data_IF_847946031126
#
_entry.id   IF_847946031126
#
_cell.length_a   1.000
_cell.length_b   1.000
_cell.length_c   1.000
_cell.angle_alpha   90.00
_cell.angle_beta   90.00
_cell.angle_gamma   90.00
#
_symmetry.space_group_name_H-M   'P 1'
#
loop_
_entity.id
_entity.type
_entity.pdbx_description
1 polymer ?
#
# COMPACT_ATOMS: atom_id res chain seq x y z
N UNK A 1 -10.39 4.23 17.36
CA UNK A 1 -10.81 3.90 15.89
C UNK A 1 -12.48 4.18 15.75
N UNK A 2 -12.58 4.81 14.58
CA UNK A 2 -14.09 5.27 13.97
C UNK A 2 -14.57 4.16 13.11
N UNK A 3 -15.70 3.34 13.05
CA UNK A 3 -16.48 2.91 11.62
C UNK A 3 -17.36 3.89 11.42
N UNK A 4 -17.40 4.19 9.83
CA UNK A 4 -18.53 4.91 9.48
C UNK A 4 -18.94 4.07 8.24
N UNK A 5 -20.59 4.71 8.54
CA UNK A 5 -21.33 3.70 7.76
C UNK A 5 -21.79 3.81 6.55
N UNK A 6 -22.17 3.49 5.33
CA UNK A 6 -22.86 3.52 4.25
C UNK A 6 -21.97 5.08 3.13
N UNK A 7 -20.40 4.52 3.78
CA UNK A 7 -19.62 6.13 3.07
C UNK A 7 -19.93 6.20 1.80
N UNK A 8 -19.83 7.12 0.75
CA UNK A 8 -20.00 7.48 -0.19
C UNK A 8 -18.40 7.25 -1.26
N UNK A 9 -17.92 6.46 -1.81
CA UNK A 9 -16.44 6.17 -2.62
C UNK A 9 -16.11 7.23 -3.81
N UNK A 10 -17.71 7.64 -4.43
CA UNK A 10 -17.37 8.57 -4.99
C UNK A 10 -16.14 9.78 -4.89
N UNK A 11 -16.00 10.27 -3.76
CA UNK A 11 -15.04 11.10 -3.85
C UNK A 11 -13.49 10.31 -3.36
N UNK A 12 -13.26 8.98 -3.15
CA UNK A 12 -12.68 8.30 -3.23
C UNK A 12 -12.13 7.77 -4.13
N UNK A 13 -12.57 7.52 -4.88
CA UNK A 13 -11.74 7.10 -6.19
C UNK A 13 -12.06 8.56 -7.36
N UNK A 14 -10.43 7.84 -8.43
CA UNK A 14 -10.36 8.68 -9.46
C UNK A 14 -11.39 8.75 -10.41
N UNK A 15 -12.21 7.48 -10.82
CA UNK A 15 -13.08 7.72 -11.90
C UNK A 15 -14.39 8.07 -11.17
N UNK A 16 -14.52 8.75 -10.16
CA UNK A 16 -15.53 9.33 -9.61
C UNK A 16 -16.88 7.99 -9.60
N UNK A 17 -16.63 6.86 -9.74
CA UNK A 17 -17.74 5.72 -9.91
C UNK A 17 -18.39 5.93 -8.67
N UNK A 18 -19.88 6.15 -8.81
CA UNK A 18 -20.69 6.31 -7.36
C UNK A 18 -20.85 5.03 -7.00
N UNK A 19 -20.55 4.52 -5.92
CA UNK A 19 -20.38 4.01 -5.16
C UNK A 19 -20.43 3.88 -3.60
N UNK A 20 -20.67 3.15 -2.69
CA UNK A 20 -20.74 3.11 -0.67
C UNK A 20 -20.05 2.18 -0.80
N UNK A 21 -19.16 2.07 0.70
CA UNK A 21 -18.68 1.42 1.41
C UNK A 21 -19.71 1.07 2.58
N UNK A 22 -20.11 -0.16 3.05
CA UNK A 22 -21.08 -0.64 4.03
C UNK A 22 -20.34 0.15 5.30
N UNK A 23 -18.71 -0.42 5.44
CA UNK A 23 -18.28 0.30 6.27
C UNK A 23 -17.02 0.76 5.71
N UNK A 24 -16.35 1.71 6.59
CA UNK A 24 -15.57 2.39 6.22
C UNK A 24 -14.12 2.84 7.99
N UNK A 25 -12.95 2.21 7.43
CA UNK A 25 -12.44 3.04 8.93
C UNK A 25 -11.15 3.88 8.17
N UNK A 26 -10.93 4.86 9.03
CA UNK A 26 -9.50 5.68 8.41
C UNK A 26 -8.78 4.72 9.27
N UNK A 27 -7.61 4.43 8.22
CA UNK A 27 -6.16 3.60 9.09
C UNK A 27 -5.26 5.06 9.09
N UNK A 28 -4.76 5.92 10.07
CA UNK A 28 -3.88 6.89 10.41
C UNK A 28 -2.58 6.14 10.88
N UNK A 29 -3.29 5.40 11.82
CA UNK A 29 -1.58 4.31 12.58
C UNK A 29 -1.84 2.79 12.61
N UNK A 30 -0.66 2.07 13.05
CA UNK A 30 -0.97 0.77 13.52
C UNK A 30 -1.97 0.47 14.49
N UNK A 31 -1.48 1.54 15.30
CA UNK A 31 -2.74 1.45 16.07
C UNK A 31 -4.30 1.21 16.12
N UNK A 32 -4.50 1.79 14.50
CA UNK A 32 -6.12 1.70 14.21
C UNK A 32 -6.54 0.43 13.87
N UNK A 33 -5.06 0.00 12.80
CA UNK A 33 -5.51 -1.06 12.41
C UNK A 33 -5.27 -2.89 13.59
N UNK A 34 -4.37 -2.13 14.41
CA UNK A 34 -4.86 -3.22 15.58
C UNK A 34 -6.31 -2.95 16.20
N UNK A 35 -6.93 -2.10 16.64
CA UNK A 35 -8.17 -1.67 17.02
C UNK A 35 -8.87 -2.30 16.58
N UNK A 36 -8.61 -2.20 14.95
CA UNK A 36 -10.17 -3.06 13.75
C UNK A 36 -9.82 -4.37 14.06
N UNK A 37 -8.71 -5.15 14.24
CA UNK A 37 -8.86 -6.25 14.43
C UNK A 37 -8.89 -6.99 15.78
N UNK A 38 -8.78 -6.42 16.58
CA UNK A 38 -9.84 -6.59 18.06
C UNK A 38 -11.15 -6.44 18.28
N UNK A 39 -11.55 -5.60 17.32
CA UNK A 39 -13.36 -5.58 17.34
C UNK A 39 -13.97 -6.82 16.66
N UNK A 40 -14.69 -6.82 18.01
CA UNK A 40 -15.88 -8.34 17.35
C UNK A 40 -16.59 -8.42 16.04
N UNK A 41 -17.15 -6.94 15.82
CA UNK A 41 -18.27 -6.75 15.11
C UNK A 41 -17.30 -6.30 13.81
N UNK A 42 -16.32 -5.80 13.86
CA UNK A 42 -15.29 -5.03 12.20
C UNK A 42 -14.00 -6.57 12.41
N UNK A 43 -13.28 -7.22 13.24
CA UNK A 43 -12.28 -7.46 13.44
C UNK A 43 -11.85 -8.85 12.66
N UNK A 44 -12.93 -9.80 12.07
CA UNK A 44 -13.16 -10.83 11.46
C UNK A 44 -13.94 -10.37 9.69
N UNK A 45 -13.60 -11.58 8.97
CA UNK A 45 -14.31 -11.30 7.37
C UNK A 45 -13.17 -10.57 6.54
N UNK A 46 -13.92 -10.05 5.13
CA UNK A 46 -13.02 -9.35 4.14
C UNK A 46 -12.61 -8.13 4.29
N UNK A 47 -11.56 -7.63 4.12
CA UNK A 47 -10.79 -6.36 4.27
C UNK A 47 -10.78 -5.95 2.51
N UNK A 48 -11.21 -4.28 2.52
CA UNK A 48 -10.70 -3.71 0.96
C UNK A 48 -9.44 -2.97 1.27
N UNK A 49 -8.30 -2.83 0.91
CA UNK A 49 -7.37 -1.81 1.64
C UNK A 49 -7.66 -0.80 0.01
N UNK A 50 -7.98 0.15 0.60
CA UNK A 50 -8.45 1.76 -0.57
C UNK A 50 -7.25 2.71 -0.05
N UNK A 51 -6.04 2.88 -1.28
CA UNK A 51 -5.61 3.94 -1.02
C UNK A 51 -5.88 5.18 -1.86
N UNK A 52 -5.30 5.95 -2.80
CA UNK A 52 -5.81 6.79 -3.68
C UNK A 52 -7.24 6.81 -4.58
N UNK A 53 -7.24 5.27 -4.30
CA UNK A 53 -8.31 5.19 -5.84
C UNK A 53 -8.43 5.21 -7.34
N UNK A 54 -6.67 5.07 -7.37
CA UNK A 54 -6.27 5.22 -9.12
C UNK A 54 -5.94 4.33 -9.99
N UNK A 55 -6.56 2.87 -9.15
CA UNK A 55 -6.64 1.81 -9.75
C UNK A 55 -7.76 0.72 -9.02
N UNK A 56 -8.40 1.42 -9.04
CA UNK A 56 -9.85 0.34 -8.73
C UNK A 56 -11.06 0.68 -9.53
N UNK A 57 -11.58 0.11 -10.12
CA UNK A 57 -13.02 -0.38 -10.69
C UNK A 57 -14.27 -0.29 -10.11
N UNK A 58 -14.76 0.42 -9.26
CA UNK A 58 -15.98 -0.39 -8.15
C UNK A 58 -16.93 -0.10 -9.22
N UNK A 59 -17.17 -1.59 -9.20
CA UNK A 59 -18.77 -2.41 -10.12
C UNK A 59 -19.90 -2.67 -9.33
N UNK A 60 -20.07 -1.69 -7.96
CA UNK A 60 -20.99 -1.80 -7.02
C UNK A 60 -20.46 -1.24 -5.55
N UNK A 61 -21.59 -1.51 -4.71
CA UNK A 61 -21.54 -1.11 -3.10
C UNK A 61 -20.63 -2.41 -2.51
N UNK A 62 -19.87 -1.49 -1.88
CA UNK A 62 -18.64 -2.88 -1.33
C UNK A 62 -18.85 -3.05 0.31
N UNK A 63 -18.85 -4.72 0.15
CA UNK A 63 -19.11 -5.04 1.14
C UNK A 63 -18.61 -5.35 2.32
N UNK A 64 -17.34 -5.73 1.94
CA UNK A 64 -15.83 -5.95 2.29
C UNK A 64 -15.90 -4.81 3.80
N UNK A 65 -15.04 -4.57 4.85
CA UNK A 65 -14.50 -3.11 5.51
C UNK A 65 -13.47 -2.42 4.98
N UNK A 66 -13.89 -1.44 4.31
CA UNK A 66 -13.06 -0.79 3.60
C UNK A 66 -11.96 0.19 4.43
N UNK A 67 -10.47 -0.07 4.38
CA UNK A 67 -9.74 0.08 5.19
C UNK A 67 -9.10 1.90 4.18
N UNK A 68 -9.41 2.71 4.35
CA UNK A 68 -8.99 3.95 3.75
C UNK A 68 -7.04 4.52 4.32
N UNK A 69 -6.04 4.00 3.78
CA UNK A 69 -5.28 4.50 4.08
C UNK A 69 -5.03 5.60 4.16
N UNK A 70 -4.47 6.26 5.58
CA UNK A 70 -3.92 7.79 5.70
C UNK A 70 -2.99 7.93 6.73
N UNK A 71 -2.26 7.34 6.77
CA UNK A 71 -0.71 7.28 7.36
C UNK A 71 -0.07 8.02 6.68
N UNK A 72 0.56 9.19 7.30
CA UNK A 72 1.26 10.74 7.25
C UNK A 72 2.45 10.46 7.69
N UNK A 73 3.33 10.60 7.19
CA UNK A 73 4.85 10.85 7.83
C UNK A 73 6.27 11.43 6.15
N UNK A 74 6.80 12.17 6.16
CA UNK A 74 7.84 12.45 4.86
C UNK A 74 8.87 12.80 5.65
N UNK A 75 10.23 11.74 5.82
CA UNK A 75 11.37 12.04 5.95
C UNK A 75 12.50 11.32 6.18
N UNK A 76 13.40 11.86 6.11
CA UNK A 76 14.79 11.34 6.25
C UNK A 76 15.36 10.06 6.89
N UNK A 77 15.21 9.42 7.21
CA UNK A 77 16.03 7.91 7.89
C UNK A 77 17.31 7.44 8.04
N UNK A 78 17.91 7.75 6.66
CA UNK A 78 19.20 7.45 6.70
C UNK A 78 20.05 8.19 5.57
N UNK A 79 21.14 8.31 5.34
CA UNK A 79 22.36 8.61 4.42
C UNK A 79 23.43 7.48 4.53
N UNK A 80 23.69 7.75 3.21
CA UNK A 80 24.90 6.91 2.71
C UNK A 80 26.02 7.79 1.39
N UNK A 81 27.14 7.05 1.58
CA UNK A 81 28.24 7.85 0.40
C UNK A 81 27.24 8.29 -0.88
N UNK A 82 26.33 7.13 -0.96
CA UNK A 82 25.47 7.21 -2.92
C UNK A 82 23.74 7.41 -2.55
N UNK A 83 23.68 7.58 -1.31
CA UNK A 83 21.86 7.46 -1.63
C UNK A 83 21.47 7.73 -0.20
N UNK A 84 20.51 9.00 -0.18
CA UNK A 84 19.21 9.18 1.11
C UNK A 84 18.57 8.04 1.09
N UNK A 85 18.26 8.12 2.23
CA UNK A 85 17.08 6.81 2.22
C UNK A 85 16.01 7.51 3.17
N UNK A 86 14.69 7.84 2.57
CA UNK A 86 13.36 8.51 2.95
C UNK A 86 12.67 7.75 3.01
N UNK A 87 11.64 7.82 4.40
CA UNK A 87 10.82 7.06 4.95
C UNK A 87 9.61 7.98 4.25
N UNK A 88 8.50 7.49 3.79
CA UNK A 88 6.70 7.86 3.56
C UNK A 88 6.01 7.02 3.98
N UNK A 89 5.12 7.49 5.02
CA UNK A 89 3.85 6.75 5.16
C UNK A 89 2.84 6.66 3.81
N UNK A 90 2.01 5.05 4.04
CA UNK A 90 1.51 4.62 3.31
C UNK A 90 0.22 5.89 2.27
N UNK A 91 0.14 6.49 3.01
CA UNK A 91 -1.24 7.59 3.33
C UNK A 91 -0.88 8.78 1.95
N UNK A 92 0.73 8.97 2.07
CA UNK A 92 0.81 10.06 1.40
C UNK A 92 0.64 9.65 0.46
N UNK A 93 0.75 11.14 -1.14
CA UNK A 93 0.49 11.17 -2.47
C UNK A 93 1.19 10.83 -3.16
N UNK A 94 2.08 10.11 -3.36
CA UNK A 94 3.15 9.67 -4.96
C UNK A 94 3.62 10.93 -5.29
N UNK A 95 2.67 11.76 -5.61
CA UNK A 95 3.69 12.86 -6.28
C UNK A 95 3.88 14.25 -5.48
N UNK A 96 3.15 14.42 -4.26
CA UNK A 96 3.84 15.27 -2.92
C UNK A 96 4.89 14.26 -2.47
N UNK A 97 5.28 12.99 -2.35
CA UNK A 97 6.82 12.46 -2.01
C UNK A 97 7.81 12.97 -3.02
N UNK A 98 7.43 12.75 -4.06
CA UNK A 98 8.65 13.22 -5.36
C UNK A 98 8.79 14.68 -5.26
N UNK A 99 7.76 15.49 -5.03
CA UNK A 99 7.83 17.08 -4.86
C UNK A 99 8.84 17.39 -3.77
N UNK A 100 8.66 16.70 -2.70
CA UNK A 100 9.08 16.80 -1.48
C UNK A 100 10.57 16.15 -1.18
N UNK A 101 10.72 15.32 -1.79
CA UNK A 101 12.22 15.03 -2.26
C UNK A 101 13.38 15.69 -2.77
N UNK A 102 12.67 16.17 -3.53
CA UNK A 102 12.77 17.16 -4.91
C UNK A 102 13.59 18.69 -4.17
N UNK A 103 12.20 18.86 -3.29
CA UNK A 103 12.71 19.98 -2.64
C UNK A 103 13.47 19.98 -1.26
N UNK A 104 14.18 18.94 -0.95
CA UNK A 104 14.52 18.85 0.18
C UNK A 104 16.37 18.49 -0.72
N UNK A 105 16.48 18.20 -1.63
CA UNK A 105 17.57 18.05 -2.28
C UNK A 105 18.02 16.68 -2.58
N UNK A 106 16.63 15.12 -2.01
CA UNK A 106 17.02 13.81 -2.78
C UNK A 106 16.35 13.57 -3.86
N UNK A 107 17.76 13.35 -5.19
CA UNK A 107 16.84 13.06 -6.35
C UNK A 107 17.03 11.64 -6.47
N UNK A 108 16.17 11.39 -7.33
CA UNK A 108 15.86 9.91 -7.72
C UNK A 108 14.28 9.53 -8.24
N UNK A 109 13.61 10.21 -7.80
CA UNK A 109 12.26 9.73 -8.43
C UNK A 109 11.60 10.61 -9.01
N UNK A 110 12.11 11.45 -9.81
CA UNK A 110 11.48 12.90 -10.55
C UNK A 110 10.96 11.96 -12.06
N UNK A 111 11.55 11.08 -12.64
CA UNK A 111 11.06 10.00 -13.60
C UNK A 111 9.58 9.71 -13.37
N UNK A 112 9.52 9.49 -11.73
CA UNK A 112 8.13 8.62 -11.49
C UNK A 112 7.27 10.23 -10.63
N UNK A 113 7.03 11.24 -11.52
CA UNK A 113 6.81 12.63 -11.15
C UNK A 113 5.16 11.79 -11.63
N UNK A 114 3.99 12.85 -10.65
CA UNK A 114 2.65 12.28 -11.88
C UNK A 114 1.57 11.44 -11.38
N UNK A 115 2.39 10.71 -11.23
CA UNK A 115 1.91 9.00 -11.16
C UNK A 115 1.00 9.01 -10.12
N UNK A 116 -0.03 8.76 -10.79
CA UNK A 116 -1.52 9.00 -9.32
C UNK A 116 -1.36 7.34 -8.34
N UNK A 117 -2.07 8.27 -7.39
CA UNK A 117 -2.04 7.08 -5.76
C UNK A 117 -1.53 7.47 -5.47
N UNK A 118 -1.18 6.59 -4.05
CA UNK A 118 -0.46 6.68 -2.69
C UNK A 118 0.82 5.83 -2.67
N UNK A 119 1.83 6.46 -1.54
CA UNK A 119 3.02 5.51 -1.30
C UNK A 119 2.83 4.25 -1.14
N UNK A 120 2.03 3.97 -0.27
CA UNK A 120 1.76 2.68 0.14
C UNK A 120 1.55 1.05 -1.21
N UNK A 121 0.72 2.49 -2.48
CA UNK A 121 0.30 1.27 -3.36
C UNK A 121 0.79 1.13 -4.26
N UNK A 122 2.30 1.91 -4.13
CA UNK A 122 3.23 1.86 -5.51
C UNK A 122 3.78 0.51 -5.32
N UNK A 123 4.27 0.07 -4.13
CA UNK A 123 4.84 -1.58 -4.40
C UNK A 123 3.77 -2.85 -5.05
N UNK A 124 2.67 -2.66 -4.80
CA UNK A 124 1.57 -3.35 -4.97
C UNK A 124 1.74 -4.08 -6.53
N UNK A 125 2.34 -3.06 -7.17
CA UNK A 125 2.23 -3.35 -8.72
C UNK A 125 3.69 -2.70 -9.45
N UNK A 126 4.73 -2.68 -8.26
CA UNK A 126 5.87 -2.25 -8.72
C UNK A 126 5.45 -0.44 -9.79
N UNK A 127 5.43 0.39 -9.34
CA UNK A 127 5.17 1.56 -10.09
C UNK A 127 6.22 1.92 -10.82
N UNK A 128 6.00 2.27 -12.22
CA UNK A 128 6.73 3.26 -12.77
C UNK A 128 6.52 3.58 -13.86
N UNK A 129 7.51 4.96 -14.32
CA UNK A 129 7.14 5.61 -15.55
C UNK A 129 9.01 5.80 -15.95
N UNK A 130 8.72 6.20 -17.58
CA UNK A 130 9.75 6.70 -18.53
C UNK A 130 11.26 6.16 -18.11
N UNK A 131 10.89 4.48 -17.87
CA UNK A 131 12.44 3.24 -17.73
C UNK A 131 13.06 3.71 -16.27
N UNK A 132 11.78 3.78 -15.05
CA UNK A 132 12.29 3.73 -14.13
C UNK A 132 11.65 3.26 -13.24
N UNK A 133 11.22 2.24 -12.41
CA UNK A 133 10.40 1.33 -11.91
C UNK A 133 10.73 1.88 -10.13
N UNK A 134 9.51 1.49 -9.31
CA UNK A 134 9.88 1.24 -7.85
C UNK A 134 10.89 0.68 -7.45
N UNK A 135 10.93 -0.50 -7.93
CA UNK A 135 12.40 -1.43 -7.39
C UNK A 135 13.64 -0.88 -7.31
N UNK A 136 13.87 0.29 -8.35
CA UNK A 136 15.16 0.69 -8.76
C UNK A 136 15.26 1.66 -7.42
N UNK A 137 14.58 2.27 -6.56
CA UNK A 137 15.04 2.94 -6.01
C UNK A 137 14.07 2.82 -4.03
N UNK A 138 13.93 1.34 -4.52
CA UNK A 138 13.30 0.40 -3.24
C UNK A 138 14.27 0.06 -2.20
N UNK A 139 13.97 0.31 -0.82
CA UNK A 139 14.92 0.03 0.43
C UNK A 139 14.18 -1.24 1.06
N UNK A 140 13.24 -0.48 1.40
CA UNK A 140 12.52 -1.51 2.40
C UNK A 140 10.97 -1.00 2.25
N UNK A 141 9.81 -1.87 3.28
CA UNK A 141 8.87 -1.45 3.42
C UNK A 141 8.05 -2.01 4.93
N UNK A 142 7.54 -1.46 5.74
CA UNK A 142 6.95 -2.18 6.61
C UNK A 142 5.23 -2.41 6.34
N UNK A 143 4.75 -3.76 6.74
CA UNK A 143 3.16 -4.11 6.55
C UNK A 143 2.88 -4.49 7.87
N UNK A 144 1.64 -4.83 7.75
CA UNK A 144 0.81 -5.42 9.06
C UNK A 144 -0.22 -6.42 8.51
N UNK A 145 0.00 -8.00 8.69
CA UNK A 145 -0.83 -8.68 8.66
C UNK A 145 -2.26 -8.43 8.97
N UNK A 146 -3.46 -8.56 8.05
CA UNK A 146 -4.31 -8.31 8.76
C UNK A 146 -5.27 -9.90 9.33
N UNK A 147 -4.54 -10.77 9.05
CA UNK A 147 -5.36 -12.13 10.40
C UNK A 147 -4.58 -11.68 11.55
N UNK A 148 -2.94 -11.60 11.58
CA UNK A 148 -2.52 -11.64 12.87
C UNK A 148 -2.44 -10.27 13.28
N UNK A 149 -2.34 -9.96 12.89
CA UNK A 149 -1.71 -8.28 13.35
C UNK A 149 -0.21 -7.90 13.59
N UNK A 150 0.82 -9.14 12.72
CA UNK A 150 1.58 -8.71 13.01
C UNK A 150 2.37 -7.58 12.46
N UNK A 151 3.73 -6.77 12.50
CA UNK A 151 3.52 -6.22 11.98
C UNK A 151 5.50 -6.95 11.22
N UNK A 152 5.65 -6.65 9.77
CA UNK A 152 6.68 -7.28 9.13
C UNK A 152 7.29 -6.16 8.34
N UNK A 153 8.90 -6.32 7.81
CA UNK A 153 9.73 -5.37 7.37
C UNK A 153 9.87 -6.33 5.78
N UNK A 154 9.39 -6.23 4.65
CA UNK A 154 9.96 -6.98 3.30
C UNK A 154 11.15 -5.69 2.93
N UNK A 155 12.36 -6.60 2.39
CA UNK A 155 13.33 -5.54 1.64
C UNK A 155 12.87 -5.90 -0.30
N UNK A 156 13.62 -5.73 -1.35
CA UNK A 156 12.89 -5.56 -2.50
C UNK A 156 13.28 -7.11 -3.31
N UNK A 157 13.95 -8.23 -2.46
CA UNK A 157 14.29 -9.69 -2.74
C UNK A 157 12.19 -10.15 -2.60
N UNK A 158 11.97 -9.70 -1.15
CA UNK A 158 10.90 -10.43 -0.71
C UNK A 158 9.68 -9.95 -0.81
N UNK A 159 9.62 -8.73 -1.54
CA UNK A 159 8.78 -7.80 -1.91
C UNK A 159 8.21 -8.83 -3.84
N UNK A 160 9.30 -9.41 -4.17
CA UNK A 160 9.38 -10.13 -5.89
C UNK A 160 8.81 -9.15 -6.83
N UNK A 161 9.41 -8.00 -6.94
CA UNK A 161 9.30 -7.41 -7.68
C UNK A 161 9.28 -7.54 -9.27
N UNK A 162 8.15 -7.15 -10.27
CA UNK A 162 8.33 -7.84 -11.78
C UNK A 162 7.30 -6.46 -12.51
N UNK A 163 7.44 -6.31 -13.82
CA UNK A 163 6.68 -5.91 -14.45
C UNK A 163 5.38 -6.28 -13.98
N UNK A 164 4.57 -5.00 -13.75
CA UNK A 164 3.07 -4.98 -12.86
C UNK A 164 2.91 -5.61 -12.14
N UNK A 165 4.20 -5.99 -11.04
CA UNK A 165 3.77 -7.36 -10.40
C UNK A 165 4.28 -7.25 -8.85
N UNK A 166 3.84 -8.01 -8.14
CA UNK A 166 4.51 -8.08 -6.63
C UNK A 166 3.60 -9.31 -6.04
N UNK A 167 4.14 -9.18 -4.73
CA UNK A 167 3.74 -10.09 -4.07
C UNK A 167 2.66 -10.02 -3.29
N UNK A 168 1.94 -8.70 -3.21
CA UNK A 168 1.17 -8.42 -2.73
C UNK A 168 -0.15 -8.43 -3.82
N UNK A 169 -0.23 -9.32 -5.09
CA UNK A 169 -1.10 -9.25 -5.91
C UNK A 169 -1.41 -10.60 -6.53
N UNK A 170 -0.44 -11.70 -5.50
CA UNK A 170 -0.78 -13.34 -5.25
C UNK A 170 -1.22 -13.83 -4.21
N UNK A 171 -2.00 -14.32 -4.01
CA UNK A 171 -2.58 -15.17 -2.69
C UNK A 171 -1.61 -16.23 -2.19
N UNK A 172 -2.03 -17.15 -1.48
CA UNK A 172 -1.09 -18.21 -0.53
C UNK A 172 -1.01 -19.28 -1.53
N UNK A 173 0.31 -19.72 -1.62
CA UNK A 173 0.86 -20.67 -2.92
C UNK A 173 -0.33 -21.40 -3.47
N UNK A 174 -0.21 -21.63 -4.95
CA UNK A 174 -1.00 -23.15 -5.19
C UNK A 174 -1.33 -24.33 -4.67
N UNK A 175 -2.58 -24.49 -4.05
CA UNK A 175 -2.27 -26.64 -3.74
C UNK A 175 -1.35 -27.28 -4.64
N UNK A 176 -0.99 -28.16 -3.26
CA UNK A 176 -0.11 -29.22 -3.79
C UNK A 176 0.05 -29.79 -5.57
N UNK A 177 0.99 -29.88 -5.93
CA UNK A 177 1.43 -30.02 -7.70
C UNK A 177 1.66 -29.11 -8.24
N UNK A 178 1.88 -27.09 -8.10
CA UNK A 178 2.50 -26.44 -9.20
C UNK A 178 4.03 -25.95 -8.33
N UNK A 179 5.10 -26.25 -9.16
CA UNK A 179 6.24 -25.72 -8.82
C UNK A 179 5.54 -24.57 -8.78
N UNK A 180 6.74 -23.46 -7.13
CA UNK A 180 6.34 -22.18 -7.03
C UNK A 180 7.27 -21.63 -7.45
N UNK A 181 7.62 -20.55 -8.33
CA UNK A 181 8.97 -20.01 -8.56
C UNK A 181 9.66 -19.51 -6.98
N UNK A 182 10.70 -19.33 -6.69
CA UNK A 182 11.34 -18.86 -5.72
C UNK A 182 10.61 -17.53 -4.80
N UNK A 183 9.81 -16.86 -5.23
CA UNK A 183 9.10 -15.99 -4.51
C UNK A 183 7.38 -15.40 -4.46
N UNK A 184 6.89 -16.93 -4.98
CA UNK A 184 5.91 -16.76 -4.84
C UNK A 184 5.25 -17.35 -2.99
N UNK A 185 6.15 -17.97 -2.67
CA UNK A 185 5.67 -18.12 -1.11
C UNK A 185 4.56 -17.33 -0.05
N UNK A 186 5.30 -16.22 -0.10
CA UNK A 186 4.47 -15.40 0.83
C UNK A 186 2.88 -14.79 0.56
N UNK A 187 2.42 -15.05 -0.42
CA UNK A 187 0.75 -14.52 -0.87
C UNK A 187 0.10 -13.78 0.39
N UNK A 188 0.56 -12.72 -0.03
CA UNK A 188 0.26 -11.29 0.54
C UNK A 188 -0.95 -10.24 0.56
N UNK A 189 -1.43 -11.19 -1.01
CA UNK A 189 -3.16 -10.54 -1.56
C UNK A 189 -4.18 -10.26 -0.73
N UNK A 190 -4.58 -9.37 -0.20
CA UNK A 190 -6.14 -9.42 0.63
C UNK A 190 -5.75 -9.59 2.38
N UNK A 191 -4.22 -9.86 2.15
CA UNK A 191 -3.47 -10.31 3.41
C UNK A 191 -2.83 -8.80 4.25
N UNK A 192 -1.81 -8.72 3.31
CA UNK A 192 -1.01 -7.59 3.92
C UNK A 192 -1.69 -5.90 4.16
N UNK A 193 -1.69 -5.04 5.08
CA UNK A 193 -1.58 -3.51 4.60
C UNK A 193 -0.41 -3.18 4.66
N UNK A 194 0.16 -2.14 3.55
CA UNK A 194 1.69 -1.51 3.94
C UNK A 194 1.19 0.10 4.98
N UNK A 195 2.19 -0.02 5.43
CA UNK A 195 2.28 1.26 6.86
C UNK A 195 3.08 2.28 6.36
N UNK A 196 4.47 1.81 5.76
CA UNK A 196 5.10 3.07 4.63
C UNK A 196 6.35 2.36 4.35
N UNK A 197 6.70 3.11 3.48
CA UNK A 197 8.15 2.41 3.00
C UNK A 197 9.19 3.15 2.49
N UNK A 198 10.23 3.04 2.27
CA UNK A 198 11.33 3.29 2.37
C UNK A 198 12.49 3.90 0.85
N UNK A 199 12.53 4.32 0.78
CA UNK A 199 12.72 4.60 -0.94
C UNK A 199 14.69 5.32 -1.20
#
# INVERSE_FOLDING_TARGET
>A
MLVEKNVPLQPLNTLRIVAKALALVRITSEADVRALLADPEWGTGPKFVLGGGSNVVLTGDVKPVVLKVEVKVMRLVGETAKAYIVEAGAGELWHDLVRWTLAQGYPGLENMALIPGTVGASPVQNVGAYGVELQDRFESLDAIDLQTGQVFTLNAAQCSFGYRDSVFKHGAAPAAGAVPTEHQHLGLKDRALILRVRL
#
